data_IF_189797395704
#
_entry.id   IF_189797395704
#
_cell.length_a   1.000
_cell.length_b   1.000
_cell.length_c   1.000
_cell.angle_alpha   90.00
_cell.angle_beta   90.00
_cell.angle_gamma   90.00
#
_symmetry.space_group_name_H-M   'P 1'
#
loop_
_entity.id
_entity.type
_entity.pdbx_description
1 polymer ?
#
# COMPACT_ATOMS: atom_id res chain seq x y z
N UNK A 1 65.19 19.40 -8.67
CA UNK A 1 64.44 18.09 -8.59
C UNK A 1 63.40 18.02 -7.76
N UNK A 2 62.47 17.99 -7.94
CA UNK A 2 61.02 17.48 -7.17
C UNK A 2 59.75 17.66 -7.34
N UNK A 3 58.90 18.11 -8.72
CA UNK A 3 57.24 18.62 -8.72
C UNK A 3 56.88 17.52 -7.16
N UNK A 4 55.93 18.08 -6.97
CA UNK A 4 54.68 17.10 -6.25
C UNK A 4 53.41 17.37 -7.35
N UNK A 5 53.09 16.03 -7.94
CA UNK A 5 51.98 15.84 -8.78
C UNK A 5 50.53 16.14 -8.69
N UNK A 6 49.89 16.34 -9.54
CA UNK A 6 48.27 16.57 -9.33
C UNK A 6 47.52 15.49 -9.46
N UNK A 7 46.84 15.01 -8.13
CA UNK A 7 46.35 13.79 -8.40
C UNK A 7 44.83 14.69 -8.66
N UNK A 8 44.16 14.26 -10.36
CA UNK A 8 42.86 14.63 -11.06
C UNK A 8 41.78 13.60 -10.22
N UNK A 9 41.06 14.45 -9.43
CA UNK A 9 40.08 13.67 -8.97
C UNK A 9 38.70 13.55 -10.11
N UNK A 10 38.74 12.32 -10.30
CA UNK A 10 37.82 11.34 -11.29
C UNK A 10 36.17 11.88 -10.49
N UNK A 11 35.53 12.83 -11.31
CA UNK A 11 34.04 12.77 -10.75
C UNK A 11 33.01 11.39 -10.79
N UNK A 12 32.89 11.01 -9.90
CA UNK A 12 31.92 9.88 -10.16
C UNK A 12 30.55 10.21 -10.35
N UNK A 13 30.51 11.03 -11.82
CA UNK A 13 28.92 10.94 -12.33
C UNK A 13 28.42 9.41 -12.54
N UNK A 14 27.77 9.06 -11.85
CA UNK A 14 26.94 8.29 -12.73
C UNK A 14 25.87 8.56 -13.37
N UNK A 15 26.29 7.95 -14.88
CA UNK A 15 25.55 8.03 -15.74
C UNK A 15 24.06 7.06 -15.72
N UNK A 16 23.71 8.58 -15.75
CA UNK A 16 21.69 7.62 -15.50
C UNK A 16 21.57 6.94 -16.95
N UNK A 17 21.92 8.24 -18.16
CA UNK A 17 21.38 7.50 -19.36
C UNK A 17 21.76 6.31 -19.58
N UNK A 18 23.05 5.69 -19.31
CA UNK A 18 23.65 4.23 -19.39
C UNK A 18 22.54 3.19 -18.54
N UNK A 19 22.51 3.58 -17.05
CA UNK A 19 21.65 2.32 -16.09
C UNK A 19 20.37 2.20 -17.30
N UNK A 20 19.59 3.38 -17.37
CA UNK A 20 18.48 3.63 -18.19
C UNK A 20 18.75 2.46 -19.18
N UNK A 21 19.43 2.85 -20.11
CA UNK A 21 19.49 2.60 -21.12
C UNK A 21 19.40 0.11 -21.02
N UNK A 22 20.48 0.06 -19.48
CA UNK A 22 20.61 -0.95 -19.53
C UNK A 22 19.32 -1.66 -19.03
N UNK A 23 18.93 -0.94 -18.08
CA UNK A 23 17.40 -1.55 -17.76
C UNK A 23 16.35 -1.73 -18.69
N UNK A 24 16.44 -0.65 -19.48
CA UNK A 24 15.36 -1.18 -21.08
C UNK A 24 15.36 -2.35 -21.57
N UNK A 25 16.85 -2.24 -21.97
CA UNK A 25 17.27 -3.56 -22.83
C UNK A 25 17.42 -4.88 -21.89
N UNK A 26 17.04 -5.57 -20.50
CA UNK A 26 17.07 -6.42 -20.00
C UNK A 26 15.57 -6.86 -20.13
N UNK A 27 14.58 -5.37 -19.81
CA UNK A 27 13.03 -5.60 -20.27
C UNK A 27 12.54 -6.20 -21.18
N UNK A 28 13.45 -5.88 -22.06
CA UNK A 28 13.00 -6.16 -23.49
C UNK A 28 13.43 -7.85 -23.60
N UNK A 29 15.08 -8.32 -23.28
CA UNK A 29 15.59 -9.77 -23.32
C UNK A 29 14.42 -10.59 -22.36
N UNK A 30 13.78 -10.07 -21.72
CA UNK A 30 12.34 -11.01 -20.36
C UNK A 30 11.06 -11.08 -20.88
N UNK A 31 10.82 -10.55 -22.58
CA UNK A 31 9.64 -10.28 -23.06
C UNK A 31 9.72 -11.42 -24.10
N UNK A 32 10.66 -11.63 -25.00
CA UNK A 32 11.10 -12.74 -25.96
C UNK A 32 10.41 -14.39 -25.59
N UNK A 33 9.90 -14.62 -24.35
CA UNK A 33 9.93 -15.99 -24.07
C UNK A 33 8.21 -15.85 -23.56
N UNK A 34 7.57 -15.48 -24.59
CA UNK A 34 6.11 -16.62 -24.57
C UNK A 34 5.35 -15.67 -26.18
N UNK A 35 5.79 -16.48 -26.93
CA UNK A 35 4.70 -15.83 -28.14
C UNK A 35 3.72 -16.91 -28.25
N UNK A 36 2.46 -16.91 -28.16
CA UNK A 36 1.38 -17.36 -28.41
C UNK A 36 0.37 -16.96 -29.51
N UNK A 37 -0.22 -17.37 -30.43
CA UNK A 37 -0.69 -16.39 -31.71
C UNK A 37 -2.22 -16.35 -31.41
N UNK A 38 -2.82 -14.58 -31.56
CA UNK A 38 -4.31 -14.54 -31.09
C UNK A 38 -5.17 -15.35 -31.93
N UNK A 39 -6.52 -15.98 -31.37
CA UNK A 39 -7.49 -16.04 -31.90
C UNK A 39 -8.32 -14.79 -32.19
N UNK A 40 -9.41 -14.61 -33.21
CA UNK A 40 -9.54 -13.91 -33.49
C UNK A 40 -11.08 -13.27 -33.37
N UNK A 41 -11.80 -12.32 -32.06
CA UNK A 41 -12.93 -12.39 -31.77
C UNK A 41 -13.73 -10.44 -32.48
N UNK A 42 -14.89 -11.04 -33.11
CA UNK A 42 -15.19 -9.76 -34.32
C UNK A 42 -16.41 -8.77 -33.48
N UNK A 43 -16.42 -7.91 -34.23
CA UNK A 43 -16.36 -6.77 -34.33
C UNK A 43 -17.16 -6.08 -32.97
N UNK A 44 -16.63 -5.08 -32.73
CA UNK A 44 -17.22 -3.31 -32.53
C UNK A 44 -16.35 -2.58 -32.80
N UNK A 45 -16.62 -0.97 -33.70
CA UNK A 45 -15.86 -0.40 -34.48
C UNK A 45 -15.23 0.74 -33.46
N UNK A 46 -13.68 1.02 -33.43
CA UNK A 46 -13.06 1.79 -32.82
C UNK A 46 -12.57 1.77 -31.51
N UNK A 47 -12.00 0.62 -31.16
CA UNK A 47 -11.18 0.37 -30.11
C UNK A 47 -9.88 -0.34 -30.11
N UNK A 48 -8.98 0.31 -30.36
CA UNK A 48 -7.71 -0.54 -30.20
C UNK A 48 -7.31 -1.50 -28.53
N UNK A 49 -7.04 -2.31 -28.86
CA UNK A 49 -6.34 -2.96 -27.49
C UNK A 49 -4.74 -3.03 -27.45
N UNK A 50 -4.35 -2.54 -26.68
CA UNK A 50 -2.98 -2.56 -26.16
C UNK A 50 -3.51 -3.85 -25.02
N UNK A 51 -2.22 -4.79 -25.38
CA UNK A 51 -1.63 -5.80 -24.37
C UNK A 51 -0.11 -5.04 -23.73
N UNK A 52 0.43 -4.21 -24.03
CA UNK A 52 1.49 -4.01 -23.41
C UNK A 52 1.73 -3.56 -21.92
N UNK A 53 2.96 -4.04 -20.93
CA UNK A 53 2.70 -3.88 -19.88
C UNK A 53 3.36 -2.45 -19.43
N UNK A 54 3.74 -1.71 -20.37
CA UNK A 54 3.76 -0.06 -19.94
C UNK A 54 4.06 0.77 -21.40
N UNK A 55 2.96 1.64 -21.72
CA UNK A 55 2.53 2.34 -23.01
C UNK A 55 3.38 3.27 -22.41
N UNK A 56 4.58 3.69 -23.70
CA UNK A 56 5.05 4.59 -23.93
C UNK A 56 4.39 5.36 -25.21
N UNK A 57 5.26 6.82 -25.17
CA UNK A 57 4.71 7.52 -26.48
C UNK A 57 4.98 6.93 -27.54
N UNK A 58 5.78 6.16 -28.44
CA UNK A 58 6.53 5.01 -29.39
C UNK A 58 4.65 4.50 -29.54
N UNK A 59 4.14 3.77 -28.53
CA UNK A 59 3.07 2.80 -28.69
C UNK A 59 1.89 3.49 -29.19
N UNK A 60 1.76 4.79 -28.75
CA UNK A 60 0.52 5.48 -28.85
C UNK A 60 0.84 6.34 -30.28
N UNK A 61 2.08 6.28 -31.02
CA UNK A 61 2.27 7.22 -32.30
C UNK A 61 1.90 5.73 -33.29
N UNK A 62 2.33 4.18 -32.76
CA UNK A 62 1.57 3.39 -33.51
C UNK A 62 0.25 3.66 -33.55
N UNK A 63 -0.58 3.90 -33.10
CA UNK A 63 -2.06 3.81 -33.48
C UNK A 63 -2.32 4.63 -34.25
N UNK A 64 -3.19 4.06 -35.41
CA UNK A 64 -3.76 4.75 -36.77
C UNK A 64 -4.25 5.83 -36.12
N UNK A 65 -4.52 6.82 -37.29
CA UNK A 65 -5.47 8.01 -37.23
C UNK A 65 -6.60 7.55 -37.18
N UNK A 66 -7.69 8.05 -36.39
CA UNK A 66 -9.10 7.80 -36.59
C UNK A 66 -9.38 6.88 -35.62
N UNK A 67 -8.80 6.13 -34.37
CA UNK A 67 -9.10 5.64 -33.21
C UNK A 67 -9.60 6.83 -32.09
N UNK A 68 -10.58 6.79 -31.55
CA UNK A 68 -11.23 7.98 -30.52
C UNK A 68 -10.98 6.74 -28.96
N UNK A 69 -10.76 5.88 -29.39
CA UNK A 69 -10.75 4.63 -28.02
C UNK A 69 -9.82 3.53 -28.06
N UNK A 70 -9.26 4.08 -26.75
CA UNK A 70 -8.06 2.82 -26.44
C UNK A 70 -8.38 1.63 -25.38
N UNK A 71 -8.20 0.69 -25.56
CA UNK A 71 -8.76 -0.26 -24.31
C UNK A 71 -7.60 -0.70 -23.86
N UNK A 72 -7.26 -0.86 -22.58
CA UNK A 72 -6.11 -1.09 -21.62
C UNK A 72 -5.88 -2.96 -21.30
N UNK A 73 -5.57 -3.47 -21.27
CA UNK A 73 -5.08 -4.76 -20.64
C UNK A 73 -4.56 -5.11 -19.28
N UNK A 74 -4.13 -3.89 -18.60
CA UNK A 74 -3.34 -3.64 -17.43
C UNK A 74 -1.88 -3.16 -17.24
N UNK A 75 -1.61 -2.24 -18.64
CA UNK A 75 -0.58 -1.86 -18.55
C UNK A 75 -0.62 -0.68 -17.67
N UNK A 76 0.86 -0.27 -17.65
CA UNK A 76 1.41 1.34 -17.12
C UNK A 76 1.23 2.35 -18.40
N UNK A 77 0.48 3.79 -17.87
CA UNK A 77 0.58 4.63 -18.97
C UNK A 77 1.63 5.34 -18.38
N UNK A 78 2.78 5.95 -19.68
CA UNK A 78 3.34 6.59 -19.21
C UNK A 78 3.14 8.08 -19.32
N UNK A 79 3.42 9.31 -18.15
CA UNK A 79 3.12 11.04 -18.22
C UNK A 79 2.90 11.28 -19.25
N UNK A 80 3.74 11.63 -20.36
CA UNK A 80 4.16 11.36 -21.64
C UNK A 80 2.89 11.15 -22.56
N UNK A 81 2.73 9.96 -22.27
CA UNK A 81 1.87 8.88 -23.37
C UNK A 81 0.21 9.50 -22.93
N UNK A 82 -0.12 9.51 -21.83
CA UNK A 82 -0.89 10.35 -21.31
C UNK A 82 -1.22 11.66 -21.54
N UNK A 83 -0.31 12.49 -21.95
CA UNK A 83 -0.30 13.98 -22.27
C UNK A 83 -0.60 13.55 -23.92
N UNK A 84 -0.04 12.72 -24.73
CA UNK A 84 0.08 12.64 -25.95
C UNK A 84 -1.58 12.24 -26.27
N UNK A 85 -2.06 11.36 -25.62
CA UNK A 85 -3.37 10.53 -25.55
C UNK A 85 -4.57 11.74 -25.41
N UNK A 86 -4.61 12.36 -24.37
CA UNK A 86 -5.17 13.76 -23.98
C UNK A 86 -5.20 14.93 -25.47
N UNK A 87 -3.99 15.11 -25.96
CA UNK A 87 -3.52 15.68 -27.33
C UNK A 87 -4.08 15.08 -28.46
N UNK A 88 -4.62 13.91 -28.49
CA UNK A 88 -4.66 12.94 -29.91
C UNK A 88 -6.47 13.03 -29.78
N UNK A 89 -7.08 13.21 -28.40
CA UNK A 89 -8.90 13.11 -28.30
C UNK A 89 -9.00 11.72 -28.10
N UNK A 90 -7.94 10.60 -27.76
CA UNK A 90 -7.91 9.48 -27.06
C UNK A 90 -8.49 8.96 -25.72
N UNK A 91 -9.62 8.59 -25.96
CA UNK A 91 -10.13 8.25 -24.79
C UNK A 91 -10.05 6.51 -24.22
N UNK A 92 -9.92 6.54 -22.73
CA UNK A 92 -9.42 5.12 -22.22
C UNK A 92 -11.12 4.78 -21.84
N UNK A 93 -11.15 3.32 -22.72
CA UNK A 93 -12.02 2.64 -21.86
C UNK A 93 -11.92 1.05 -21.63
N UNK A 94 -12.24 1.68 -20.03
CA UNK A 94 -11.95 0.00 -18.88
C UNK A 94 -11.58 -0.80 -19.57
N UNK A 95 -10.15 -0.53 -18.95
CA UNK A 95 -9.58 -1.33 -17.94
C UNK A 95 -10.24 -1.24 -16.82
N UNK A 96 -10.89 -2.82 -16.52
CA UNK A 96 -11.12 -3.32 -15.36
C UNK A 96 -9.01 -3.16 -14.81
N UNK A 97 -8.74 -2.33 -13.97
CA UNK A 97 -7.53 -2.80 -13.48
C UNK A 97 -7.63 -3.81 -12.54
N UNK A 98 -7.07 -5.52 -13.42
CA UNK A 98 -6.68 -6.15 -12.39
C UNK A 98 -5.55 -5.66 -11.37
N UNK A 99 -6.17 -4.85 -11.26
CA UNK A 99 -5.57 -4.03 -9.42
C UNK A 99 -5.31 -5.43 -8.69
N UNK A 100 -3.91 -6.08 -8.71
CA UNK A 100 -3.56 -6.61 -7.57
C UNK A 100 -4.30 -5.50 -6.12
N UNK A 101 -4.67 -6.58 -5.56
CA UNK A 101 -5.62 -5.72 -4.36
C UNK A 101 -5.29 -4.42 -3.96
N UNK A 102 -5.48 -3.15 -4.63
CA UNK A 102 -5.96 -2.34 -4.30
C UNK A 102 -6.87 -2.04 -2.97
N UNK A 103 -6.97 -2.79 -1.86
CA UNK A 103 -7.78 -2.32 -0.68
C UNK A 103 -8.11 -0.81 -0.85
N UNK A 104 -9.15 -0.41 -1.96
CA UNK A 104 -10.16 0.57 -1.41
C UNK A 104 -10.64 0.34 -0.34
N UNK A 105 -10.85 1.09 0.43
CA UNK A 105 -11.15 0.61 2.00
C UNK A 105 -12.36 0.67 1.87
N UNK A 106 -12.91 -0.59 2.25
CA UNK A 106 -13.92 -0.59 2.08
C UNK A 106 -14.96 0.07 3.17
N UNK A 107 -15.48 1.01 1.90
CA UNK A 107 -16.48 2.38 3.12
C UNK A 107 -17.59 1.50 3.51
N UNK A 108 -17.54 0.66 4.87
CA UNK A 108 -17.75 0.15 5.64
C UNK A 108 -18.99 1.61 6.29
N UNK A 109 -19.92 1.82 5.88
CA UNK A 109 -20.67 2.43 6.36
C UNK A 109 -21.32 2.78 7.85
N UNK A 110 -20.77 1.67 8.57
CA UNK A 110 -20.25 1.33 10.36
C UNK A 110 -19.90 2.23 10.94
N UNK A 111 -20.01 2.53 11.74
CA UNK A 111 -19.25 3.30 12.91
C UNK A 111 -18.52 2.70 13.61
N UNK A 112 -17.06 2.66 13.34
CA UNK A 112 -16.17 1.86 13.41
C UNK A 112 -15.71 2.00 15.24
N UNK A 113 -15.21 0.99 16.01
CA UNK A 113 -14.94 1.58 17.48
C UNK A 113 -13.62 0.65 18.10
N UNK A 114 -12.63 1.34 18.70
CA UNK A 114 -11.63 0.85 18.98
C UNK A 114 -11.24 1.44 20.62
N UNK A 115 -10.87 1.03 21.39
CA UNK A 115 -10.45 1.38 22.78
C UNK A 115 -9.16 1.81 22.83
N UNK A 116 -8.98 2.98 22.77
CA UNK A 116 -7.69 3.70 23.03
C UNK A 116 -6.99 4.03 24.24
N UNK A 117 -6.12 3.59 24.25
CA UNK A 117 -5.49 3.84 25.80
C UNK A 117 -3.73 4.30 25.19
N UNK A 118 -3.54 5.53 25.92
CA UNK A 118 -2.05 5.89 26.43
C UNK A 118 -1.84 6.19 27.40
N UNK A 119 -0.34 6.22 27.52
CA UNK A 119 0.07 6.84 28.85
C UNK A 119 -0.10 7.98 29.53
N UNK A 120 -0.45 8.12 31.04
CA UNK A 120 -0.46 9.04 31.57
C UNK A 120 -0.05 10.51 31.47
N UNK A 121 1.69 10.30 30.64
CA UNK A 121 1.78 11.60 30.22
C UNK A 121 2.18 11.81 28.72
N UNK A 122 0.94 11.29 28.33
CA UNK A 122 0.67 11.81 26.50
C UNK A 122 -1.12 11.76 26.28
N UNK A 123 -1.68 12.61 27.03
CA UNK A 123 -3.10 13.17 27.43
C UNK A 123 -3.37 13.79 25.61
N UNK A 124 -2.26 15.22 25.40
CA UNK A 124 -2.25 15.78 24.03
C UNK A 124 -2.39 14.52 22.88
N UNK A 125 -1.44 13.79 22.61
CA UNK A 125 -1.21 12.64 22.12
C UNK A 125 -2.87 12.05 21.68
N UNK A 126 -3.22 11.42 22.74
CA UNK A 126 -4.75 10.71 23.24
C UNK A 126 -5.37 11.76 22.29
N UNK A 127 -6.04 12.77 22.58
CA UNK A 127 -6.84 13.73 21.93
C UNK A 127 -6.67 13.65 20.96
N UNK A 128 -5.39 14.55 20.07
CA UNK A 128 -5.63 14.61 18.31
C UNK A 128 -5.53 13.10 17.97
N UNK A 129 -5.30 12.29 18.53
CA UNK A 129 -5.58 10.90 17.53
C UNK A 129 -6.95 10.40 17.46
N UNK A 130 -8.09 10.78 18.85
CA UNK A 130 -9.09 10.44 18.72
C UNK A 130 -9.85 11.30 17.91
N UNK A 131 -9.55 12.93 17.57
CA UNK A 131 -9.80 14.22 17.19
C UNK A 131 -9.77 13.12 15.45
N UNK A 132 -8.68 12.92 15.35
CA UNK A 132 -8.38 12.52 13.55
C UNK A 132 -8.83 11.16 13.19
N UNK A 133 -9.10 10.15 14.50
CA UNK A 133 -9.96 8.86 14.30
C UNK A 133 -11.20 9.20 14.09
N UNK A 134 -11.95 9.93 14.65
CA UNK A 134 -13.65 10.67 14.44
C UNK A 134 -13.65 11.61 13.19
N UNK A 135 -12.71 11.62 13.03
CA UNK A 135 -12.91 12.61 11.29
C UNK A 135 -12.65 11.17 10.40
N UNK A 136 -12.30 9.95 10.65
CA UNK A 136 -12.01 8.68 9.75
C UNK A 136 -13.40 8.17 9.56
N UNK A 137 -14.28 8.28 10.83
CA UNK A 137 -15.52 7.14 11.05
C UNK A 137 -14.44 6.46 12.19
N UNK A 138 -14.12 6.30 12.94
CA UNK A 138 -13.32 5.53 14.05
C UNK A 138 -13.54 6.55 15.53
N UNK A 139 -14.93 5.94 16.36
CA UNK A 139 -14.67 6.86 17.28
C UNK A 139 -14.23 5.87 18.59
N UNK A 140 -13.76 6.27 20.24
CA UNK A 140 -12.89 5.54 21.00
C UNK A 140 -14.22 5.00 21.56
N UNK A 141 -14.23 3.69 22.28
CA UNK A 141 -15.19 2.82 22.65
C UNK A 141 -14.89 2.22 24.22
N UNK A 142 -14.84 2.60 25.41
CA UNK A 142 -14.55 1.36 26.15
C UNK A 142 -14.38 0.18 26.15
N UNK A 143 -15.68 -0.45 25.45
CA UNK A 143 -16.21 -2.14 24.90
C UNK A 143 -15.77 -2.06 23.89
N UNK A 144 -14.99 -1.79 23.11
CA UNK A 144 -14.36 -2.17 21.89
C UNK A 144 -13.77 -3.63 21.78
N UNK A 145 -14.03 -4.16 21.06
CA UNK A 145 -12.91 -5.70 20.44
C UNK A 145 -12.02 -5.56 20.63
N UNK A 146 -11.36 -4.04 20.29
CA UNK A 146 -9.71 -4.49 19.88
C UNK A 146 -9.74 -3.08 20.64
N UNK A 147 -8.10 -3.60 21.17
CA UNK A 147 -7.88 -2.23 22.34
C UNK A 147 -6.02 -1.80 21.46
N UNK A 148 -5.99 -0.55 21.15
CA UNK A 148 -5.05 0.09 20.86
C UNK A 148 -4.26 1.29 21.76
N UNK A 149 -3.06 0.56 21.83
CA UNK A 149 -1.99 1.40 23.29
C UNK A 149 -0.91 2.08 22.45
N UNK A 150 -1.16 3.40 23.13
CA UNK A 150 0.00 4.18 22.51
C UNK A 150 1.01 4.57 24.00
N UNK A 151 1.84 3.78 23.72
CA UNK A 151 2.69 3.86 24.91
C UNK A 151 4.45 5.01 24.48
N UNK A 152 5.04 4.90 25.57
CA UNK A 152 6.78 5.91 25.08
C UNK A 152 7.89 4.36 25.90
N UNK A 153 6.93 2.76 26.13
CA UNK A 153 7.55 1.93 27.22
C UNK A 153 6.48 1.06 26.57
N UNK A 154 6.76 0.60 24.87
CA UNK A 154 6.19 -0.42 24.74
C UNK A 154 6.35 -1.95 24.95
N UNK A 155 7.74 -2.30 25.28
CA UNK A 155 8.30 -3.58 25.51
C UNK A 155 7.40 -4.07 27.22
N UNK A 156 7.21 -3.03 28.43
CA UNK A 156 7.00 -3.55 29.49
C UNK A 156 5.40 -3.55 29.51
N UNK A 157 4.91 -2.44 28.64
CA UNK A 157 3.21 -2.72 28.59
C UNK A 157 2.47 -3.91 27.64
N UNK A 158 3.60 -4.46 26.52
CA UNK A 158 3.34 -5.74 25.93
C UNK A 158 3.60 -6.58 27.00
N UNK A 159 4.57 -7.13 27.95
CA UNK A 159 4.91 -7.93 28.49
C UNK A 159 3.47 -7.83 29.88
N UNK A 160 3.33 -6.46 30.59
CA UNK A 160 1.95 -6.99 31.42
C UNK A 160 0.79 -7.28 30.81
N UNK A 161 0.44 -6.70 29.16
CA UNK A 161 -0.78 -7.31 28.85
C UNK A 161 -0.98 -8.53 28.60
N UNK A 162 -0.05 -9.33 28.00
CA UNK A 162 0.55 -10.51 27.69
C UNK A 162 0.25 -11.41 29.28
N UNK A 163 0.74 -10.77 30.18
CA UNK A 163 0.98 -11.20 31.90
C UNK A 163 -0.52 -11.45 31.83
N UNK A 164 -1.83 -10.38 31.55
CA UNK A 164 -3.24 -10.54 32.05
C UNK A 164 -3.75 -11.18 31.30
N UNK A 165 -3.07 -12.03 30.49
CA UNK A 165 -4.19 -13.06 29.66
C UNK A 165 -4.61 -12.13 28.28
N UNK A 166 -4.20 -11.01 27.94
CA UNK A 166 -4.62 -10.58 26.51
C UNK A 166 -3.74 -11.09 25.46
N UNK A 167 -4.05 -11.26 24.39
CA UNK A 167 -3.09 -11.40 23.26
C UNK A 167 -2.66 -10.68 22.43
N UNK A 168 -1.54 -9.68 23.08
CA UNK A 168 -0.97 -7.93 22.78
C UNK A 168 0.37 -8.54 21.97
N UNK A 169 -0.10 -7.44 20.91
CA UNK A 169 1.31 -7.33 20.08
C UNK A 169 2.03 -5.83 20.13
N UNK A 170 2.93 -5.96 19.83
CA UNK A 170 4.13 -4.77 19.32
C UNK A 170 3.87 -4.50 18.13
N UNK A 171 3.59 -3.22 17.51
CA UNK A 171 3.59 -3.05 16.08
C UNK A 171 4.74 -2.28 15.96
N UNK A 172 5.95 -2.50 14.84
CA UNK A 172 7.30 -1.67 14.53
C UNK A 172 7.03 -1.30 13.37
N UNK A 173 6.13 -1.81 12.64
CA UNK A 173 5.81 -1.61 10.97
C UNK A 173 4.28 -1.00 10.83
N UNK A 174 3.65 -0.54 10.15
CA UNK A 174 2.10 -1.07 9.61
C UNK A 174 1.57 -1.67 8.59
N UNK A 175 3.06 -2.63 8.16
CA UNK A 175 2.66 -3.78 7.29
C UNK A 175 2.51 -5.17 7.89
N UNK A 176 2.58 -5.13 9.31
CA UNK A 176 2.36 -6.14 10.48
C UNK A 176 1.10 -6.92 10.76
N UNK A 177 0.62 -5.38 10.64
CA UNK A 177 -0.77 -5.30 11.58
C UNK A 177 -1.94 -6.30 10.69
N UNK A 178 -2.00 -7.14 9.68
CA UNK A 178 -2.68 -7.42 8.98
C UNK A 178 -2.15 -9.10 9.27
N UNK A 179 -0.69 -9.53 9.15
CA UNK A 179 -0.15 -10.50 9.40
C UNK A 179 0.10 -11.12 10.76
N UNK A 180 0.04 -9.95 12.24
CA UNK A 180 -0.67 -10.25 12.95
C UNK A 180 -1.89 -10.85 13.72
N UNK A 181 -2.77 -9.71 13.28
CA UNK A 181 -4.39 -10.22 12.80
C UNK A 181 -4.92 -11.89 12.71
N UNK A 182 -4.01 -11.81 11.28
CA UNK A 182 -3.81 -13.33 10.60
C UNK A 182 -3.43 -14.55 11.65
N UNK A 183 -1.76 -14.65 12.21
CA UNK A 183 -1.55 -15.18 12.90
C UNK A 183 -1.78 -15.58 14.25
N UNK A 184 -2.18 -14.76 15.14
CA UNK A 184 -1.91 -14.26 16.60
C UNK A 184 -3.59 -14.04 17.05
N UNK A 185 -4.34 -13.64 15.89
CA UNK A 185 -5.71 -12.60 16.18
C UNK A 185 -5.95 -12.19 17.50
N UNK A 186 -4.77 -10.92 17.62
CA UNK A 186 -4.57 -10.16 18.55
C UNK A 186 -5.53 -9.43 18.68
N UNK A 187 -5.91 -9.17 20.16
CA UNK A 187 -6.79 -8.37 20.66
C UNK A 187 -6.09 -7.14 21.11
N UNK A 188 -5.23 -6.90 21.56
CA UNK A 188 -4.35 -5.56 21.87
C UNK A 188 -2.99 -5.21 20.73
N UNK A 189 -3.09 -3.97 20.46
CA UNK A 189 -2.01 -3.96 19.87
C UNK A 189 -0.99 -2.34 20.47
N UNK A 190 0.00 -3.11 20.35
CA UNK A 190 1.16 -1.86 21.55
C UNK A 190 1.41 -0.98 20.56
N UNK A 191 1.40 0.48 20.14
CA UNK A 191 2.23 1.12 19.61
C UNK A 191 3.45 1.82 20.02
N UNK A 192 4.05 1.56 19.66
CA UNK A 192 5.56 2.80 20.12
C UNK A 192 5.76 3.96 19.53
N UNK A 193 5.51 4.92 20.81
CA UNK A 193 5.24 6.63 20.41
C UNK A 193 6.77 7.35 19.77
N UNK A 194 8.21 6.80 20.46
CA UNK A 194 8.98 7.05 20.08
C UNK A 194 9.51 6.57 18.35
N UNK A 195 9.03 5.67 17.67
CA UNK A 195 8.94 4.89 16.69
C UNK A 195 7.58 6.03 15.45
N UNK A 196 6.77 5.84 16.31
CA UNK A 196 5.70 6.63 14.89
C UNK A 196 5.44 7.90 15.19
N UNK A 197 5.22 8.20 14.09
CA UNK A 197 4.65 9.87 14.15
C UNK A 197 2.95 10.16 14.13
N UNK A 198 2.19 11.10 14.80
CA UNK A 198 1.12 11.34 15.34
C UNK A 198 0.28 10.10 13.26
N UNK A 199 0.84 10.98 12.58
CA UNK A 199 -0.49 10.76 11.11
C UNK A 199 0.27 8.93 11.38
N UNK A 200 1.25 8.05 11.39
CA UNK A 200 1.65 6.45 10.92
C UNK A 200 0.31 6.27 12.36
N UNK A 201 0.55 6.64 13.93
CA UNK A 201 -0.28 6.06 14.73
C UNK A 201 -1.86 5.84 14.52
N UNK A 202 -2.41 7.28 13.82
CA UNK A 202 -3.97 7.49 12.80
C UNK A 202 -4.01 6.26 11.91
N UNK A 203 -3.09 6.35 11.01
CA UNK A 203 -3.29 4.96 9.78
C UNK A 203 -3.07 3.64 10.57
N UNK A 204 -2.20 3.34 11.55
CA UNK A 204 -2.34 2.44 12.05
C UNK A 204 -3.68 2.37 13.14
N UNK A 205 -3.96 2.92 13.94
CA UNK A 205 -5.46 3.01 14.49
C UNK A 205 -6.96 2.10 13.76
N UNK A 206 -6.17 3.21 12.56
CA UNK A 206 -7.45 3.26 11.93
C UNK A 206 -7.85 1.68 10.92
N UNK A 207 -6.03 1.07 10.79
CA UNK A 207 -6.46 -0.18 10.05
C UNK A 207 -6.27 -1.84 10.91
N UNK A 208 -6.27 -1.27 12.35
CA UNK A 208 -6.47 -1.99 13.41
C UNK A 208 -8.31 -2.12 13.55
N UNK A 209 -8.88 -1.01 13.32
CA UNK A 209 -10.36 -0.72 13.97
C UNK A 209 -10.92 -1.22 12.08
N UNK A 210 -10.63 -1.37 11.11
CA UNK A 210 -10.76 -2.04 10.10
C UNK A 210 -10.45 -3.85 10.12
N UNK A 211 -9.94 -4.38 10.90
CA UNK A 211 -9.84 -6.25 11.10
C UNK A 211 -11.11 -6.03 11.60
N UNK A 212 -11.22 -8.00 10.94
CA UNK A 212 -12.72 -8.45 11.51
C UNK A 212 -12.35 -8.71 12.99
N UNK A 213 -13.56 -9.36 12.93
CA UNK A 213 -13.85 -9.38 15.13
C UNK A 213 -13.22 -10.41 15.74
N UNK A 214 -12.61 -10.43 16.58
CA UNK A 214 -11.40 -11.56 16.78
C UNK A 214 -12.53 -12.22 16.92
N UNK A 215 -12.19 -13.78 16.60
CA UNK A 215 -12.91 -14.94 16.43
C UNK A 215 -12.54 -15.44 18.07
N UNK A 216 -14.06 -15.32 18.75
CA UNK A 216 -13.73 -15.40 20.09
C UNK A 216 -13.56 -17.34 19.91
N UNK A 217 -12.43 -17.84 20.24
CA UNK A 217 -11.77 -19.07 20.65
C UNK A 217 -13.04 -19.80 21.33
N UNK A 218 -14.15 -20.75 20.43
CA UNK A 218 -15.02 -21.89 20.85
C UNK A 218 -14.11 -22.71 21.74
N UNK A 219 -14.00 -22.46 22.98
CA UNK A 219 -13.70 -23.54 23.70
C UNK A 219 -15.03 -24.49 24.08
N UNK A 220 -14.38 -25.35 22.90
CA UNK A 220 -15.73 -26.84 23.74
C UNK A 220 -15.31 -27.66 24.75
N UNK A 221 -16.34 -26.63 25.44
CA UNK A 221 -15.92 -27.41 27.30
C UNK A 221 -16.59 -29.10 26.82
N UNK A 222 -15.84 -29.63 26.41
CA UNK A 222 -16.34 -31.24 26.37
C UNK A 222 -16.39 -31.52 28.26
N UNK A 223 -17.77 -31.36 28.68
CA UNK A 223 -18.04 -31.84 30.16
C UNK A 223 -17.95 -33.22 29.67
N UNK A 224 -17.33 -34.17 30.48
CA UNK A 224 -17.85 -35.55 30.57
C UNK A 224 -17.73 -35.89 32.08
#
# INVERSE_FOLDING_TARGET
>A
MTSPATQSATPNNVDIASIVEQVLRRLRDQTDTSVSPPKPATNDETAHVLNDKVISIDVIQGIPAGITQVQLSGGIVTPAARDEMRSRGITLAGSKSTHAASTKPASNSGKRFIQLHTDTSSKSIRDALARQLSLRGVDHCPRAHRSVIVTDRPAATLFDRIHSGSRAVLITRLEDIPRFDAEMDADTFVLDMQRFNLVALVNAANTIAQLPKPTASTSQETSR
#
